data_IF_997559005617
#
_entry.id   IF_997559005617
#
_cell.length_a   1.000
_cell.length_b   1.000
_cell.length_c   1.000
_cell.angle_alpha   90.00
_cell.angle_beta   90.00
_cell.angle_gamma   90.00
#
_symmetry.space_group_name_H-M   'P 1'
#
loop_
_entity.id
_entity.type
_entity.pdbx_description
1 polymer ?
#
# COMPACT_ATOMS: atom_id res chain seq x y z
N UNK A 1 22.67 0.21 -9.85
CA UNK A 1 22.69 0.52 -8.49
C UNK A 1 21.33 -0.40 -7.31
N UNK A 2 21.57 -1.17 -6.82
CA UNK A 2 20.62 -1.77 -5.90
C UNK A 2 20.12 -0.61 -4.90
N UNK A 3 18.93 -0.71 -4.33
CA UNK A 3 18.41 0.34 -3.10
C UNK A 3 18.99 0.09 -1.98
N UNK A 4 18.77 -1.49 -1.56
CA UNK A 4 19.31 -1.59 -0.52
C UNK A 4 20.63 -2.94 -0.70
N UNK A 5 21.58 -3.09 0.11
CA UNK A 5 22.55 -3.81 0.03
C UNK A 5 22.03 -5.51 -0.13
N UNK A 6 23.10 -6.24 -0.43
CA UNK A 6 22.37 -8.01 -0.63
C UNK A 6 21.95 -8.41 0.39
N UNK A 7 22.43 -7.97 1.57
CA UNK A 7 22.29 -8.69 2.81
C UNK A 7 20.65 -8.48 3.44
N UNK A 8 20.44 -7.01 3.17
CA UNK A 8 18.76 -7.15 3.26
C UNK A 8 18.20 -8.12 2.72
N UNK A 9 17.98 -8.40 1.21
CA UNK A 9 17.28 -9.09 0.57
C UNK A 9 17.57 -10.72 1.20
N UNK A 10 18.55 -11.13 1.66
CA UNK A 10 18.83 -12.51 2.28
C UNK A 10 18.44 -12.37 4.07
N UNK A 11 18.21 -11.46 4.80
CA UNK A 11 17.17 -11.28 5.85
C UNK A 11 15.97 -11.46 5.14
N UNK A 12 15.74 -10.51 4.25
CA UNK A 12 14.03 -10.99 4.15
C UNK A 12 13.59 -12.74 3.42
N UNK A 13 14.68 -12.74 3.01
CA UNK A 13 14.19 -14.53 2.21
C UNK A 13 14.69 -15.73 3.58
N UNK A 14 15.33 -15.44 4.46
CA UNK A 14 15.32 -16.24 5.82
C UNK A 14 14.07 -15.84 6.17
N UNK A 15 13.38 -14.52 6.77
CA UNK A 15 12.35 -14.79 7.57
C UNK A 15 10.84 -15.31 6.86
N UNK A 16 10.89 -15.11 5.32
CA UNK A 16 9.95 -15.97 4.44
C UNK A 16 10.18 -17.37 4.65
N UNK A 17 11.45 -17.95 4.75
CA UNK A 17 12.09 -19.03 4.75
C UNK A 17 11.41 -20.48 5.88
N UNK A 18 11.40 -19.04 7.27
CA UNK A 18 11.13 -19.25 8.57
C UNK A 18 9.50 -19.49 8.77
N UNK A 19 9.14 -18.63 8.07
CA UNK A 19 7.34 -18.69 8.10
C UNK A 19 7.17 -19.89 7.30
N UNK A 20 7.74 -20.22 6.46
CA UNK A 20 7.29 -21.28 5.02
C UNK A 20 7.92 -22.47 6.47
N UNK A 21 8.44 -22.75 7.04
CA UNK A 21 9.09 -23.95 7.70
C UNK A 21 7.98 -24.17 9.15
N UNK A 22 7.43 -22.76 10.09
CA UNK A 22 6.16 -23.09 10.81
C UNK A 22 5.00 -23.40 9.99
N UNK A 23 4.80 -23.16 8.79
CA UNK A 23 3.09 -23.86 8.41
C UNK A 23 4.19 -25.28 7.40
N UNK A 24 4.87 -25.81 7.50
CA UNK A 24 5.29 -27.11 7.22
C UNK A 24 5.07 -27.15 5.33
N UNK A 25 5.73 -25.79 4.75
CA UNK A 25 6.37 -25.78 3.21
C UNK A 25 7.58 -25.85 3.05
N UNK A 26 8.06 -26.42 2.35
CA UNK A 26 9.73 -26.85 2.09
C UNK A 26 9.86 -25.67 0.60
N UNK A 27 8.97 -26.02 -0.20
CA UNK A 27 8.92 -24.95 -1.34
C UNK A 27 7.82 -23.86 -1.23
N UNK A 28 7.98 -22.77 -1.45
CA UNK A 28 6.80 -21.69 -2.08
C UNK A 28 7.08 -20.80 -3.29
N UNK A 29 5.65 -20.41 -3.98
CA UNK A 29 5.92 -19.57 -5.09
C UNK A 29 5.17 -18.41 -5.17
N UNK A 30 6.03 -17.21 -5.19
CA UNK A 30 5.24 -15.98 -5.26
C UNK A 30 5.31 -15.57 -6.68
N UNK A 31 4.03 -15.06 -7.13
CA UNK A 31 3.75 -14.64 -8.52
C UNK A 31 3.52 -13.22 -7.94
N UNK A 32 3.63 -12.52 -8.68
CA UNK A 32 3.22 -10.97 -8.90
C UNK A 32 2.98 -10.50 -10.77
N UNK A 33 2.74 -9.23 -10.74
CA UNK A 33 2.35 -8.45 -12.10
C UNK A 33 2.79 -7.43 -11.46
N UNK A 34 3.68 -6.56 -12.78
CA UNK A 34 3.81 -5.10 -12.71
C UNK A 34 3.18 -3.97 -13.49
N UNK A 35 3.98 -3.02 -14.01
CA UNK A 35 3.59 -2.32 -14.87
C UNK A 35 1.75 -1.42 -14.61
N UNK A 36 1.52 -1.43 -12.98
CA UNK A 36 0.33 -0.61 -12.56
C UNK A 36 0.85 -0.14 -11.24
N UNK A 37 0.31 -0.38 -10.18
CA UNK A 37 0.37 0.05 -8.94
C UNK A 37 1.38 -1.23 -8.43
N UNK A 38 1.99 -0.83 -7.26
CA UNK A 38 3.08 -1.74 -6.80
C UNK A 38 2.10 -3.33 -5.50
N UNK A 39 0.38 -3.24 -5.66
CA UNK A 39 -0.17 -3.81 -5.25
C UNK A 39 0.17 -4.83 -5.61
N UNK A 40 0.20 -5.91 -6.90
CA UNK A 40 0.09 -6.58 -7.70
C UNK A 40 1.03 -7.48 -7.73
N UNK A 41 2.58 -6.90 -7.06
CA UNK A 41 4.07 -7.05 -7.41
C UNK A 41 4.85 -6.76 -6.19
N UNK A 42 4.12 -6.48 -4.79
CA UNK A 42 5.07 -5.92 -3.60
C UNK A 42 5.97 -6.95 -3.01
N UNK A 43 5.56 -8.32 -3.29
CA UNK A 43 5.90 -9.19 -2.86
C UNK A 43 7.17 -9.72 -3.67
N UNK A 44 7.23 -9.49 -4.98
CA UNK A 44 8.02 -9.54 -6.32
C UNK A 44 9.32 -8.68 -5.32
N UNK A 45 8.63 -7.22 -5.31
CA UNK A 45 9.75 -6.26 -5.47
C UNK A 45 10.32 -6.89 -3.82
N UNK A 46 9.89 -6.98 -2.92
CA UNK A 46 10.34 -7.41 -1.61
C UNK A 46 11.65 -8.21 -1.79
N UNK A 47 11.46 -9.25 -2.41
CA UNK A 47 11.91 -10.25 -2.36
C UNK A 47 13.21 -10.01 -3.37
N UNK A 48 13.24 -9.00 -4.24
CA UNK A 48 14.22 -9.19 -5.56
C UNK A 48 14.60 -7.97 -5.96
N UNK A 49 13.98 -7.04 -5.92
CA UNK A 49 13.47 -5.85 -6.34
C UNK A 49 13.73 -5.54 -7.47
N UNK A 50 12.64 -6.60 -8.18
CA UNK A 50 12.27 -6.77 -9.33
C UNK A 50 10.69 -6.05 -9.52
N UNK A 51 11.05 -5.04 -10.61
CA UNK A 51 9.48 -4.13 -10.69
C UNK A 51 9.75 -4.24 -12.23
N UNK A 52 8.52 -4.43 -12.95
CA UNK A 52 8.53 -4.77 -14.44
C UNK A 52 7.61 -3.42 -14.52
N UNK A 53 8.04 -2.03 -14.82
CA UNK A 53 7.39 -1.05 -15.85
C UNK A 53 6.17 -1.21 -16.73
N UNK A 54 6.45 -2.21 -17.52
CA UNK A 54 6.22 -2.09 -19.29
C UNK A 54 4.55 -2.97 -18.93
N UNK A 55 3.13 -2.62 -18.70
CA UNK A 55 2.09 -2.71 -18.83
C UNK A 55 1.73 -4.39 -19.56
N UNK A 56 2.22 -4.46 -20.45
CA UNK A 56 2.10 -5.10 -21.27
C UNK A 56 2.28 -5.27 -23.09
N UNK A 57 3.68 -5.74 -23.80
CA UNK A 57 3.62 -5.42 -24.89
C UNK A 57 3.72 -6.77 -26.11
N UNK A 58 3.02 -7.39 -26.51
CA UNK A 58 2.95 -8.40 -27.31
C UNK A 58 3.32 -7.80 -28.45
N UNK A 59 4.34 -9.02 -29.02
CA UNK A 59 5.07 -8.93 -30.49
C UNK A 59 4.98 -10.49 -30.90
N UNK A 60 5.28 -10.09 -32.52
CA UNK A 60 5.51 -11.85 -33.07
C UNK A 60 6.68 -12.54 -32.26
N UNK A 61 7.80 -12.18 -31.42
CA UNK A 61 9.00 -12.62 -31.13
C UNK A 61 8.68 -12.52 -29.80
N UNK A 62 7.96 -11.64 -28.80
CA UNK A 62 8.41 -11.62 -27.60
C UNK A 62 6.41 -11.22 -26.86
N UNK A 63 6.12 -11.92 -26.09
CA UNK A 63 5.13 -11.37 -25.21
C UNK A 63 5.36 -11.28 -23.79
N UNK A 64 5.56 -9.53 -23.62
CA UNK A 64 5.57 -9.63 -21.94
C UNK A 64 4.40 -8.91 -21.46
N UNK A 65 4.00 -9.17 -20.49
CA UNK A 65 2.83 -9.04 -19.64
C UNK A 65 2.99 -8.44 -17.98
N UNK A 66 4.23 -8.43 -17.97
CA UNK A 66 5.04 -7.93 -16.84
C UNK A 66 4.38 -8.80 -15.27
N UNK A 67 4.26 -10.35 -16.10
CA UNK A 67 3.99 -11.39 -14.98
C UNK A 67 5.73 -11.58 -14.58
N UNK A 68 5.56 -11.92 -13.24
CA UNK A 68 7.10 -12.79 -12.44
C UNK A 68 6.83 -13.54 -11.96
N UNK A 69 7.73 -14.14 -11.23
CA UNK A 69 7.56 -15.15 -10.00
C UNK A 69 8.88 -15.63 -9.35
N UNK A 70 8.69 -16.24 -7.89
CA UNK A 70 9.68 -16.46 -7.72
C UNK A 70 9.70 -17.32 -6.86
N UNK A 71 10.44 -19.05 -6.93
CA UNK A 71 10.39 -19.77 -6.38
C UNK A 71 11.42 -19.68 -5.18
N UNK A 72 11.43 -20.16 -4.01
CA UNK A 72 11.46 -19.94 -2.42
C UNK A 72 11.95 -21.70 -1.98
N UNK A 73 12.48 -21.61 -1.72
CA UNK A 73 12.99 -23.10 -1.59
C UNK A 73 14.05 -23.40 -0.15
N UNK A 74 13.76 -24.33 0.78
CA UNK A 74 14.76 -24.32 1.76
C UNK A 74 15.92 -25.11 1.40
N UNK A 75 17.06 -24.42 2.06
CA UNK A 75 17.99 -24.86 1.76
C UNK A 75 18.69 -23.82 0.24
N UNK A 76 17.97 -23.75 -0.80
CA UNK A 76 18.39 -23.10 -2.24
C UNK A 76 18.39 -21.21 -1.98
N UNK A 77 19.36 -20.44 -3.07
CA UNK A 77 18.83 -19.78 -3.27
C UNK A 77 17.44 -19.62 -4.13
N UNK A 78 16.75 -18.40 -4.49
CA UNK A 78 15.96 -18.11 -4.97
C UNK A 78 15.72 -17.92 -6.16
N UNK A 79 15.14 -18.10 -7.09
CA UNK A 79 14.83 -18.29 -8.44
C UNK A 79 14.03 -17.21 -8.56
N UNK A 80 14.37 -15.99 -9.90
CA UNK A 80 13.44 -15.15 -10.34
C UNK A 80 13.09 -15.55 -11.68
N UNK A 81 11.86 -15.71 -12.25
CA UNK A 81 11.00 -15.98 -13.49
C UNK A 81 10.41 -14.83 -13.88
N UNK A 82 10.61 -14.12 -15.17
CA UNK A 82 10.24 -13.14 -15.45
C UNK A 82 9.70 -12.93 -17.21
N UNK A 83 9.12 -12.30 -17.50
CA UNK A 83 8.69 -12.49 -19.20
C UNK A 83 9.51 -10.85 -19.78
N UNK A 84 10.21 -10.40 -18.91
CA UNK A 84 11.46 -9.36 -19.86
C UNK A 84 12.09 -10.48 -20.39
N UNK A 85 12.40 -9.82 -21.85
CA UNK A 85 14.11 -10.36 -22.67
C UNK A 85 15.25 -9.94 -22.23
N UNK A 86 14.81 -8.71 -21.06
CA UNK A 86 16.11 -8.41 -20.66
C UNK A 86 16.37 -7.95 -19.35
N UNK A 87 16.63 -9.09 -18.11
CA UNK A 87 16.52 -8.61 -16.82
C UNK A 87 17.37 -7.73 -16.31
N UNK A 88 17.05 -6.84 -15.53
CA UNK A 88 17.90 -5.59 -14.91
C UNK A 88 18.90 -6.19 -13.61
N UNK A 89 20.10 -7.29 -14.05
CA UNK A 89 20.98 -7.62 -13.12
C UNK A 89 21.64 -6.80 -12.22
N UNK A 90 21.92 -5.81 -12.67
CA UNK A 90 22.32 -4.53 -11.53
C UNK A 90 21.58 -4.47 -10.79
N UNK A 91 20.07 -4.42 -10.65
CA UNK A 91 19.34 -3.99 -9.62
C UNK A 91 18.56 -4.94 -9.16
N UNK A 92 17.65 -6.25 -9.43
CA UNK A 92 17.84 -7.53 -9.02
C UNK A 92 18.52 -8.45 -8.10
N UNK A 93 18.42 -8.47 -6.95
CA UNK A 93 18.90 -8.83 -5.50
C UNK A 93 19.15 -10.54 -5.77
N UNK A 94 18.53 -11.37 -6.79
CA UNK A 94 18.30 -12.77 -7.09
C UNK A 94 19.60 -13.00 -8.19
N UNK A 95 20.35 -14.24 -8.28
CA UNK A 95 21.74 -13.96 -9.38
C UNK A 95 21.21 -15.03 -10.37
N UNK A 96 19.81 -15.76 -10.07
CA UNK A 96 19.43 -17.31 -10.45
C UNK A 96 17.84 -16.44 -11.66
N UNK A 97 17.89 -15.94 -12.16
CA UNK A 97 17.12 -14.96 -13.74
C UNK A 97 16.39 -15.82 -14.79
N UNK A 98 15.97 -16.13 -15.20
CA UNK A 98 15.06 -16.88 -16.05
C UNK A 98 14.20 -16.28 -16.53
N UNK A 99 14.57 -15.63 -18.18
CA UNK A 99 13.52 -15.03 -19.05
C UNK A 99 12.96 -15.83 -19.88
N UNK A 100 11.74 -15.93 -19.85
CA UNK A 100 10.91 -16.65 -20.47
C UNK A 100 9.52 -15.77 -20.89
N UNK A 101 8.98 -15.93 -22.15
CA UNK A 101 7.11 -15.62 -22.24
C UNK A 101 6.68 -16.23 -21.90
N UNK A 102 6.59 -17.42 -21.27
CA UNK A 102 5.93 -18.20 -20.30
C UNK A 102 6.37 -18.77 -19.09
N UNK A 103 6.68 -17.22 -17.62
CA UNK A 103 7.11 -17.78 -17.01
C UNK A 103 6.05 -18.63 -15.87
N UNK A 104 4.59 -18.88 -16.25
CA UNK A 104 4.46 -19.73 -15.24
C UNK A 104 5.02 -21.18 -15.82
N UNK A 105 5.27 -21.41 -16.93
CA UNK A 105 5.39 -22.34 -17.68
C UNK A 105 6.89 -22.85 -16.81
N UNK A 106 7.89 -21.83 -17.59
CA UNK A 106 9.28 -21.85 -16.72
C UNK A 106 9.29 -22.18 -15.60
N UNK A 107 8.45 -21.46 -14.60
CA UNK A 107 8.66 -22.07 -13.10
C UNK A 107 8.15 -23.59 -13.08
N UNK A 108 7.25 -23.78 -13.94
CA UNK A 108 6.61 -25.27 -13.82
C UNK A 108 7.62 -26.02 -13.76
N UNK A 109 8.34 -25.99 -15.18
CA UNK A 109 9.45 -26.72 -15.54
C UNK A 109 10.45 -26.88 -14.08
N UNK A 110 10.51 -25.91 -14.14
CA UNK A 110 12.05 -25.41 -13.23
C UNK A 110 11.70 -26.47 -11.68
N UNK A 111 10.22 -26.21 -11.11
CA UNK A 111 10.20 -27.28 -10.10
C UNK A 111 9.87 -28.49 -10.11
N UNK A 112 9.36 -29.49 -11.77
CA UNK A 112 9.63 -30.47 -11.64
C UNK A 112 10.83 -31.13 -11.65
N UNK A 113 12.05 -30.31 -12.72
CA UNK A 113 13.38 -30.55 -12.65
C UNK A 113 14.04 -30.59 -11.73
N UNK A 114 13.66 -29.91 -10.51
CA UNK A 114 14.13 -29.89 -8.92
C UNK A 114 13.52 -31.09 -7.98
N UNK A 115 12.43 -32.03 -8.90
CA UNK A 115 12.12 -32.87 -8.14
C UNK A 115 11.37 -32.57 -6.90
N UNK A 116 10.56 -31.09 -7.23
CA UNK A 116 9.36 -31.10 -6.15
C UNK A 116 7.82 -31.64 -6.26
N UNK A 117 7.42 -32.23 -5.30
CA UNK A 117 6.48 -32.89 -5.17
C UNK A 117 5.86 -32.40 -3.93
N UNK A 118 4.33 -32.73 -3.96
CA UNK A 118 3.24 -32.70 -2.77
C UNK A 118 3.08 -31.10 -2.73
N UNK A 119 2.84 -30.67 -1.28
CA UNK A 119 2.29 -29.50 -0.85
C UNK A 119 3.72 -28.30 -1.50
N UNK A 120 3.08 -27.31 -2.08
CA UNK A 120 4.02 -26.09 -2.25
C UNK A 120 2.82 -24.70 -2.07
N UNK A 121 3.71 -24.05 -1.49
CA UNK A 121 3.03 -22.59 -0.84
C UNK A 121 2.50 -21.74 -2.57
N UNK A 122 1.72 -21.22 -2.35
CA UNK A 122 1.02 -20.73 -4.00
C UNK A 122 0.59 -19.02 -3.01
N UNK A 123 1.47 -18.28 -3.48
CA UNK A 123 1.58 -16.53 -3.08
C UNK A 123 1.37 -16.19 -3.95
N UNK A 124 0.42 -14.93 -3.94
CA UNK A 124 -0.08 -14.02 -5.11
C UNK A 124 -1.64 -14.93 -6.28
N UNK A 125 -2.28 -15.41 -5.63
CA UNK A 125 -3.38 -16.29 -6.29
C UNK A 125 -4.50 -15.19 -6.90
N UNK A 126 -4.47 -14.21 -5.95
CA UNK A 126 -5.23 -12.65 -7.02
C UNK A 126 -4.82 -12.35 -7.84
N UNK A 127 -3.59 -12.51 -8.29
CA UNK A 127 -3.02 -11.81 -9.71
C UNK A 127 -2.75 -13.05 -10.88
N UNK A 128 -2.62 -14.46 -10.38
CA UNK A 128 -2.56 -14.92 -11.64
C UNK A 128 -3.94 -15.75 -12.40
N UNK A 129 -4.04 -15.26 -13.75
CA UNK A 129 -4.85 -15.33 -14.40
C UNK A 129 -5.47 -16.95 -14.63
N UNK A 130 -6.86 -17.32 -14.64
CA UNK A 130 -7.37 -18.88 -14.95
C UNK A 130 -6.23 -19.46 -16.24
N UNK A 131 -6.10 -18.82 -17.27
CA UNK A 131 -5.28 -19.39 -18.26
C UNK A 131 -3.79 -19.27 -17.79
N UNK A 132 -3.33 -19.06 -17.39
CA UNK A 132 -2.08 -19.25 -16.62
C UNK A 132 -1.60 -20.02 -15.22
N UNK A 133 -2.90 -20.30 -14.73
CA UNK A 133 -2.78 -21.37 -13.84
C UNK A 133 -2.81 -22.54 -14.53
N UNK A 134 -3.90 -23.02 -15.13
CA UNK A 134 -4.04 -24.04 -16.28
C UNK A 134 -2.84 -24.56 -16.64
N UNK A 135 -1.86 -23.54 -17.19
CA UNK A 135 -0.88 -23.75 -17.97
C UNK A 135 0.18 -24.37 -16.49
N UNK A 136 0.28 -23.86 -15.65
CA UNK A 136 1.42 -23.99 -14.67
C UNK A 136 0.75 -25.43 -13.90
N UNK A 137 -0.14 -25.55 -13.71
CA UNK A 137 -1.34 -27.09 -13.36
C UNK A 137 -0.70 -27.95 -14.04
N UNK A 138 -0.42 -27.61 -15.62
CA UNK A 138 -0.41 -29.19 -16.59
C UNK A 138 1.36 -29.46 -16.82
N UNK A 139 1.71 -28.35 -16.15
CA UNK A 139 3.33 -28.46 -15.84
C UNK A 139 3.63 -29.52 -14.52
N UNK A 140 3.01 -29.75 -13.55
CA UNK A 140 3.05 -29.45 -12.60
C UNK A 140 2.26 -30.44 -11.88
N UNK A 141 1.83 -31.94 -12.57
CA UNK A 141 0.76 -33.16 -11.94
C UNK A 141 1.15 -33.70 -10.67
N UNK A 142 2.71 -33.36 -10.00
CA UNK A 142 2.75 -33.94 -8.49
C UNK A 142 2.76 -33.23 -7.86
N UNK A 143 2.13 -31.54 -7.89
CA UNK A 143 2.42 -30.95 -6.76
C UNK A 143 0.98 -30.74 -6.49
N UNK A 144 0.64 -30.19 -5.05
CA UNK A 144 -0.20 -29.91 -4.51
C UNK A 144 0.02 -28.65 -3.67
N UNK A 145 -1.23 -27.63 -4.83
CA UNK A 145 -0.72 -26.59 -4.88
C UNK A 145 -1.72 -25.96 -3.38
N UNK A 146 -1.65 -24.96 -2.52
CA UNK A 146 -1.57 -24.97 -1.42
C UNK A 146 -1.98 -22.89 -1.12
N UNK A 147 -2.93 -22.62 -1.20
CA UNK A 147 -2.84 -21.21 -1.12
C UNK A 147 -2.28 -20.05 -0.10
N UNK A 148 -1.33 -19.62 -0.07
CA UNK A 148 -0.93 -18.74 1.10
C UNK A 148 -0.61 -17.80 0.76
N UNK A 149 -1.11 -16.55 0.83
CA UNK A 149 -1.17 -15.11 -0.05
C UNK A 149 -0.67 -14.20 1.37
N UNK A 150 -0.82 -14.55 2.39
CA UNK A 150 -0.21 -13.78 3.86
C UNK A 150 0.87 -14.22 3.51
N UNK A 151 2.27 -15.38 3.19
CA UNK A 151 3.44 -15.88 3.64
C UNK A 151 3.86 -14.71 3.97
N UNK A 152 4.35 -14.21 2.45
CA UNK A 152 5.68 -12.72 2.56
C UNK A 152 5.05 -11.59 2.68
N UNK A 153 3.69 -11.19 3.35
CA UNK A 153 3.14 -10.27 3.62
C UNK A 153 3.41 -10.26 5.07
N UNK A 154 3.06 -11.25 5.54
CA UNK A 154 3.95 -11.45 7.28
C UNK A 154 5.18 -10.86 7.74
N UNK A 155 6.17 -11.70 6.59
CA UNK A 155 7.20 -11.18 6.67
C UNK A 155 7.71 -9.44 6.24
N UNK A 156 6.93 -8.73 5.37
CA UNK A 156 7.23 -7.73 5.31
C UNK A 156 6.01 -6.76 6.35
N UNK A 157 5.37 -7.02 7.15
CA UNK A 157 4.71 -6.48 8.06
C UNK A 157 5.70 -5.67 9.21
N UNK A 158 6.73 -6.56 9.66
CA UNK A 158 7.42 -5.45 10.63
C UNK A 158 8.91 -5.42 9.48
N UNK A 159 9.39 -3.83 9.22
CA UNK A 159 10.03 -3.28 8.94
C UNK A 159 11.39 -3.59 9.37
N UNK A 160 12.61 -3.66 8.77
CA UNK A 160 13.40 -3.72 8.80
C UNK A 160 14.32 -1.77 9.74
N UNK A 161 15.52 -1.61 9.97
CA UNK A 161 15.99 -0.53 10.23
C UNK A 161 15.90 0.24 8.80
N UNK A 162 16.44 -0.19 8.05
CA UNK A 162 16.58 0.31 6.55
C UNK A 162 15.33 0.29 5.55
N UNK A 163 14.30 0.02 5.67
CA UNK A 163 12.92 -0.15 5.40
C UNK A 163 12.16 1.23 6.77
N UNK A 164 12.61 1.40 7.24
CA UNK A 164 12.04 2.66 8.31
C UNK A 164 12.42 3.83 7.31
N UNK A 165 13.95 3.44 7.40
CA UNK A 165 14.61 5.04 6.80
C UNK A 165 14.30 5.26 5.62
N UNK A 166 14.07 4.35 4.75
CA UNK A 166 13.29 5.00 3.67
C UNK A 166 12.05 5.41 3.66
N UNK A 167 10.97 5.05 4.96
CA UNK A 167 9.85 5.47 5.21
C UNK A 167 10.11 6.92 5.70
N UNK A 168 11.16 7.38 6.20
CA UNK A 168 11.21 8.43 6.69
C UNK A 168 11.35 9.54 5.24
N UNK A 169 12.49 9.16 4.73
CA UNK A 169 12.77 10.08 2.98
C UNK A 169 11.06 9.90 2.34
N UNK A 170 10.55 8.93 2.17
CA UNK A 170 8.89 9.31 1.75
C UNK A 170 8.07 10.15 2.51
N UNK A 171 8.34 9.61 3.87
CA UNK A 171 7.31 10.88 4.55
C UNK A 171 7.54 12.18 4.47
N UNK A 172 9.09 12.66 4.32
CA UNK A 172 9.23 14.07 3.94
C UNK A 172 8.88 14.54 2.34
N UNK A 173 8.91 13.65 1.35
CA UNK A 173 8.50 13.98 0.55
C UNK A 173 6.53 13.75 -0.13
N UNK A 174 6.02 13.15 0.69
CA UNK A 174 4.56 13.01 1.30
C UNK A 174 4.05 13.89 1.80
N UNK A 175 4.51 14.57 2.45
CA UNK A 175 4.75 15.87 3.49
C UNK A 175 4.64 16.66 2.73
N UNK A 176 5.60 17.25 2.02
CA UNK A 176 5.50 18.30 0.69
C UNK A 176 4.10 17.90 -0.53
N UNK A 177 4.39 16.89 -0.74
CA UNK A 177 3.44 16.66 -2.06
C UNK A 177 2.20 17.54 -0.94
N UNK A 178 1.60 16.92 0.07
CA UNK A 178 0.09 17.02 0.59
C UNK A 178 0.04 19.14 0.57
N UNK A 179 1.46 19.28 1.21
CA UNK A 179 1.23 20.98 1.72
C UNK A 179 0.80 21.83 -0.09
N UNK A 180 1.80 21.42 -1.00
CA UNK A 180 1.20 21.84 -1.94
C UNK A 180 0.03 21.65 -2.54
N UNK A 181 -0.40 20.58 -2.66
CA UNK A 181 -1.78 19.51 -2.48
C UNK A 181 -3.11 21.07 -2.01
N UNK A 182 -3.40 20.89 -0.85
CA UNK A 182 -4.07 21.84 -0.21
C UNK A 182 -3.47 23.05 -0.32
N UNK A 183 -2.15 23.89 -0.01
CA UNK A 183 -2.26 24.99 -0.66
C UNK A 183 -2.99 25.23 -2.24
N UNK A 184 -2.66 24.31 -2.84
CA UNK A 184 -3.20 25.07 -4.67
C UNK A 184 -5.11 24.73 -4.36
N UNK A 185 -5.57 23.92 -3.73
CA UNK A 185 -6.67 23.76 -3.50
C UNK A 185 -7.56 24.91 -2.69
N UNK A 186 -6.97 25.35 -2.02
CA UNK A 186 -7.41 26.36 -1.34
C UNK A 186 -7.06 27.93 -1.77
N UNK A 187 -6.05 27.58 -3.08
CA UNK A 187 -5.52 29.04 -3.03
C UNK A 187 -5.93 29.74 -4.69
N UNK A 188 -7.04 28.83 -4.91
CA UNK A 188 -7.43 28.85 -6.00
C UNK A 188 -7.48 28.28 -7.45
N UNK A 189 -6.81 27.54 -7.64
CA UNK A 189 -6.20 26.40 -8.28
C UNK A 189 -7.65 25.26 -8.85
N UNK A 190 -7.79 24.94 -9.81
CA UNK A 190 -8.51 23.75 -9.77
C UNK A 190 -7.96 22.50 -9.65
N UNK A 191 -8.77 21.79 -8.75
CA UNK A 191 -8.87 20.22 -8.26
C UNK A 191 -7.34 20.06 -9.44
N UNK A 192 -7.77 19.94 -10.74
CA UNK A 192 -6.52 19.39 -11.50
C UNK A 192 -5.18 19.83 -11.55
N UNK A 193 -5.10 21.06 -11.37
CA UNK A 193 -4.12 22.11 -11.11
C UNK A 193 -3.37 21.63 -10.15
N UNK A 194 -4.61 21.74 -9.03
CA UNK A 194 -3.17 21.24 -7.39
C UNK A 194 -3.02 19.94 -7.54
N UNK A 195 -3.97 19.01 -8.02
CA UNK A 195 -3.13 17.35 -8.28
C UNK A 195 -1.92 17.48 -9.17
N UNK A 196 -2.06 18.13 -10.05
CA UNK A 196 -0.51 18.63 -10.84
C UNK A 196 0.69 18.61 -10.59
N UNK A 197 0.43 19.79 -9.47
CA UNK A 197 1.63 20.04 -8.69
C UNK A 197 1.84 18.79 -7.59
N UNK A 198 0.86 18.52 -6.92
CA UNK A 198 1.50 17.67 -5.85
C UNK A 198 1.54 16.53 -6.63
N UNK A 199 1.59 15.95 -7.91
CA UNK A 199 1.90 14.98 -8.19
C UNK A 199 3.67 15.50 -9.10
N UNK A 200 3.89 16.39 -9.41
CA UNK A 200 5.26 16.97 -9.85
C UNK A 200 6.21 16.67 -8.70
N UNK A 201 5.82 16.93 -7.33
CA UNK A 201 6.39 16.85 -6.05
C UNK A 201 6.78 15.88 -5.75
N UNK A 202 5.86 14.61 -6.02
CA UNK A 202 6.65 13.43 -6.15
C UNK A 202 7.33 12.54 -7.18
N UNK A 203 7.04 13.03 -8.16
CA UNK A 203 8.26 12.97 -9.19
C UNK A 203 9.23 12.88 -8.79
N UNK A 204 9.31 14.34 -8.54
CA UNK A 204 10.82 15.34 -8.40
C UNK A 204 11.74 14.51 -7.19
N UNK A 205 10.67 13.85 -5.91
CA UNK A 205 11.50 13.61 -4.95
C UNK A 205 11.97 11.88 -5.40
N UNK A 206 11.91 11.55 -6.64
CA UNK A 206 12.08 10.04 -7.20
C UNK A 206 10.91 8.82 -6.87
N UNK A 207 9.59 9.72 -6.74
CA UNK A 207 8.22 8.85 -6.11
C UNK A 207 7.58 8.80 -7.39
N UNK A 208 6.43 7.63 -7.40
CA UNK A 208 5.59 7.48 -8.72
C UNK A 208 4.17 7.80 -8.03
N UNK A 209 3.44 8.71 -8.97
CA UNK A 209 1.96 9.24 -8.34
C UNK A 209 1.21 7.76 -8.69
N UNK A 210 0.62 6.99 -7.84
CA UNK A 210 -0.94 6.58 -8.05
C UNK A 210 -2.07 6.91 -8.63
N UNK A 211 -2.33 7.45 -7.57
CA UNK A 211 -3.76 8.25 -7.58
C UNK A 211 -3.44 10.00 -6.64
N UNK A 212 -3.96 10.60 -7.13
CA UNK A 212 -4.22 12.13 -6.17
C UNK A 212 -5.86 12.54 -6.10
N UNK A 213 -6.07 12.27 -5.42
CA UNK A 213 -7.91 12.48 -5.21
C UNK A 213 -7.96 13.75 -4.27
N UNK A 214 -8.76 14.29 -5.08
CA UNK A 214 -9.68 15.62 -4.54
C UNK A 214 -10.78 16.03 -4.61
N UNK A 215 -11.48 16.44 -3.62
CA UNK A 215 -13.24 16.39 -3.53
C UNK A 215 -13.02 18.35 -2.99
N UNK A 216 -14.41 18.32 -3.41
CA UNK A 216 -14.68 20.16 -2.83
C UNK A 216 -16.50 20.18 -2.70
N UNK A 217 -17.10 21.03 -1.93
CA UNK A 217 -18.61 21.32 -1.64
C UNK A 217 -18.92 19.95 -1.61
N UNK A 218 -20.37 19.58 -1.83
CA UNK A 218 -21.17 19.24 -1.21
C UNK A 218 -21.20 17.22 -1.61
N UNK A 219 -19.93 17.09 -2.42
CA UNK A 219 -20.07 15.92 -3.18
C UNK A 219 -19.11 15.26 -2.54
N UNK A 220 -18.45 15.78 -0.92
CA UNK A 220 -17.17 15.40 -0.18
C UNK A 220 -17.35 13.83 0.21
N UNK A 221 -18.70 13.44 0.29
CA UNK A 221 -18.68 11.76 0.68
C UNK A 221 -17.93 10.78 -0.15
N UNK A 222 -17.53 10.88 -1.47
CA UNK A 222 -16.72 10.29 -2.20
C UNK A 222 -15.01 10.46 -2.11
N UNK A 223 -14.82 9.21 -2.27
CA UNK A 223 -12.90 9.42 -2.12
C UNK A 223 -12.51 10.39 -3.15
N UNK A 224 -13.33 10.24 -4.57
CA UNK A 224 -12.67 11.11 -5.15
C UNK A 224 -13.34 11.64 -6.11
N UNK A 225 -13.62 12.77 -6.65
CA UNK A 225 -14.88 13.11 -7.63
C UNK A 225 -14.59 13.10 -9.06
N UNK A 226 -13.66 12.22 -9.60
CA UNK A 226 -13.68 11.67 -10.74
C UNK A 226 -13.14 10.17 -10.46
N UNK A 227 -13.67 9.32 -10.40
CA UNK A 227 -12.65 8.36 -9.89
C UNK A 227 -11.72 7.55 -11.14
N UNK A 228 -12.05 7.93 -12.18
CA UNK A 228 -10.68 7.86 -12.95
C UNK A 228 -9.46 8.55 -13.23
N UNK A 229 -9.62 9.72 -12.55
CA UNK A 229 -8.45 10.69 -13.13
C UNK A 229 -8.10 11.14 -11.30
N UNK A 230 -9.08 10.96 -10.00
CA UNK A 230 -8.78 11.39 -9.56
C UNK A 230 -9.42 13.35 -8.44
N UNK A 231 -9.87 13.70 -10.03
CA UNK A 231 -9.23 15.33 -10.25
C UNK A 231 -10.66 15.94 -11.10
N UNK A 232 -11.23 16.84 -10.04
CA UNK A 232 -11.80 17.87 -11.34
C UNK A 232 -11.41 18.93 -11.73
N UNK A 233 -11.92 19.51 -13.07
CA UNK A 233 -11.65 20.98 -13.76
C UNK A 233 -12.10 21.96 -12.95
N UNK A 234 -13.21 21.53 -11.84
CA UNK A 234 -13.39 23.03 -11.22
C UNK A 234 -13.15 23.68 -9.82
N UNK A 235 -13.03 24.71 -9.64
CA UNK A 235 -12.35 25.66 -8.85
C UNK A 235 -13.10 25.69 -7.71
N UNK A 236 -12.86 25.29 -6.31
CA UNK A 236 -13.27 25.15 -4.96
C UNK A 236 -13.70 26.31 -4.83
N UNK A 237 -14.74 27.05 -4.15
CA UNK A 237 -15.37 28.44 -4.11
C UNK A 237 -14.65 28.73 -2.43
N UNK A 238 -14.91 30.16 -2.14
CA UNK A 238 -14.88 30.21 -1.01
C UNK A 238 -15.83 29.98 0.16
N UNK A 239 -15.66 28.79 1.02
CA UNK A 239 -16.54 28.39 1.70
C UNK A 239 -16.73 27.11 1.77
N UNK A 240 -15.70 26.28 0.30
CA UNK A 240 -16.14 25.25 0.27
C UNK A 240 -15.10 24.49 1.09
N UNK A 241 -15.22 23.02 1.87
CA UNK A 241 -14.37 22.32 2.32
C UNK A 241 -13.87 21.51 1.32
N UNK A 242 -12.47 20.95 0.71
CA UNK A 242 -11.75 20.57 0.12
C UNK A 242 -11.00 19.52 0.98
N UNK A 243 -10.92 18.36 0.09
CA UNK A 243 -10.20 17.59 0.16
C UNK A 243 -9.39 17.03 -0.65
N UNK A 244 -7.57 16.49 0.28
CA UNK A 244 -7.14 16.06 -0.47
C UNK A 244 -6.12 14.50 -0.36
N UNK A 245 -6.01 13.85 -1.09
CA UNK A 245 -5.04 12.69 -0.57
C UNK A 245 -4.57 12.61 -1.66
N UNK A 246 -3.01 11.97 -0.89
CA UNK A 246 -1.85 11.76 -1.98
C UNK A 246 -1.16 10.32 -1.88
N UNK A 247 -2.05 9.68 -2.78
CA UNK A 247 -1.69 7.67 -2.76
C UNK A 247 -0.18 7.93 -3.36
N UNK A 248 0.79 7.29 -3.23
CA UNK A 248 2.19 7.49 -4.07
C UNK A 248 3.19 6.25 -3.41
N UNK A 249 3.67 5.76 -4.35
CA UNK A 249 4.74 4.75 -3.95
C UNK A 249 5.94 5.75 -4.19
N UNK A 250 6.97 6.25 -3.31
CA UNK A 250 7.84 6.90 -3.24
C UNK A 250 9.29 6.36 -3.12
N UNK A 251 10.43 6.78 -2.37
CA UNK A 251 11.58 6.02 -2.72
C UNK A 251 11.60 4.39 -2.33
N UNK A 252 12.14 3.85 -3.18
CA UNK A 252 12.08 2.41 -3.14
C UNK A 252 10.81 1.27 -3.09
N UNK A 253 9.95 2.00 -3.59
CA UNK A 253 8.64 1.36 -3.35
C UNK A 253 8.17 1.61 -2.62
N UNK A 254 8.26 1.90 -1.58
CA UNK A 254 7.23 2.33 -0.67
C UNK A 254 6.27 3.14 -0.17
N UNK A 255 4.98 2.97 0.18
CA UNK A 255 3.42 3.73 -0.28
C UNK A 255 3.39 4.38 1.07
N UNK A 256 2.58 5.47 0.62
CA UNK A 256 1.97 6.52 1.70
C UNK A 256 0.63 7.21 1.02
N UNK A 257 0.01 7.71 1.56
CA UNK A 257 -1.73 8.02 1.29
C UNK A 257 -1.95 8.87 2.24
N UNK A 258 -1.46 10.27 2.75
CA UNK A 258 -1.92 11.01 3.63
C UNK A 258 -3.11 11.68 3.02
N UNK A 259 -3.85 12.00 3.93
CA UNK A 259 -4.92 12.87 3.57
C UNK A 259 -5.33 13.91 4.74
N UNK A 260 -5.60 15.15 3.48
CA UNK A 260 -5.85 16.74 4.90
C UNK A 260 -7.59 17.04 4.15
N UNK A 261 -8.33 17.54 5.11
CA UNK A 261 -9.20 18.77 4.78
C UNK A 261 -9.02 20.11 5.30
N UNK A 262 -9.45 21.09 4.49
CA UNK A 262 -9.58 22.61 4.48
C UNK A 262 -11.04 22.92 4.36
N UNK A 263 -10.42 24.22 4.69
CA UNK A 263 -12.00 25.32 3.58
C UNK A 263 -11.07 26.51 3.27
N UNK A 264 -11.66 26.58 2.07
CA UNK A 264 -11.35 27.67 1.25
C UNK A 264 -11.68 28.92 1.70
N UNK A 265 -10.44 29.66 2.13
CA UNK A 265 -10.93 31.08 3.11
C UNK A 265 -11.27 31.30 4.61
N UNK A 266 -12.49 31.47 5.04
CA UNK A 266 -13.21 31.58 6.55
C UNK A 266 -14.05 30.02 6.66
N UNK A 267 -13.22 29.90 7.71
CA UNK A 267 -14.44 28.45 8.29
C UNK A 267 -15.56 28.61 8.71
N UNK A 268 -16.68 28.44 8.88
CA UNK A 268 -17.91 28.46 9.95
C UNK A 268 -17.40 27.10 11.25
N UNK A 269 -17.95 27.49 11.99
CA UNK A 269 -18.08 26.88 13.39
C UNK A 269 -18.64 25.44 13.44
N UNK A 270 -19.41 25.26 12.29
CA UNK A 270 -19.31 23.92 12.71
C UNK A 270 -18.60 23.18 11.31
N UNK A 271 -17.85 24.28 10.33
CA UNK A 271 -16.81 23.20 9.78
C UNK A 271 -15.72 22.99 10.66
N UNK A 272 -15.45 23.98 11.00
CA UNK A 272 -13.89 23.83 12.03
C UNK A 272 -14.41 22.83 13.02
N UNK A 273 -15.82 22.70 13.88
CA UNK A 273 -16.10 22.03 14.44
C UNK A 273 -16.06 20.16 14.15
N UNK A 274 -16.36 20.38 12.71
CA UNK A 274 -15.77 18.89 12.59
C UNK A 274 -14.89 18.10 12.06
N UNK A 275 -13.87 19.13 11.33
CA UNK A 275 -12.59 18.90 11.03
C UNK A 275 -12.04 18.92 12.27
N UNK A 276 -11.89 19.54 13.55
CA UNK A 276 -11.42 19.07 14.47
C UNK A 276 -11.69 18.04 15.23
N UNK A 277 -13.14 17.42 15.19
CA UNK A 277 -13.41 16.20 15.62
C UNK A 277 -12.29 14.92 15.00
N UNK A 278 -12.27 15.00 13.54
CA UNK A 278 -11.50 14.50 13.02
C UNK A 278 -10.47 13.83 13.15
N UNK A 279 -9.46 15.29 13.46
CA UNK A 279 -8.39 15.52 14.14
C UNK A 279 -8.16 15.12 15.17
N UNK A 280 -9.15 14.93 16.17
CA UNK A 280 -9.12 14.52 17.68
C UNK A 280 -8.80 12.95 17.37
N UNK A 281 -9.93 12.41 16.23
CA UNK A 281 -9.97 10.91 16.29
C UNK A 281 -8.95 10.41 15.98
N UNK A 282 -8.14 11.17 14.89
CA UNK A 282 -6.74 10.77 14.46
C UNK A 282 -5.71 10.82 15.30
N UNK A 283 -5.55 11.83 16.05
CA UNK A 283 -4.40 12.08 17.50
C UNK A 283 -5.10 11.16 18.33
N UNK A 284 -6.27 10.65 18.57
CA UNK A 284 -6.29 9.97 19.69
C UNK A 284 -5.87 8.34 19.59
N UNK A 285 -6.31 7.89 18.51
CA UNK A 285 -6.19 6.54 17.89
C UNK A 285 -4.52 6.05 17.39
N UNK A 286 -4.05 7.55 16.79
CA UNK A 286 -2.75 7.10 17.04
C UNK A 286 -2.05 6.99 18.22
N UNK A 287 -2.26 7.99 19.01
CA UNK A 287 -1.81 7.40 20.70
C UNK A 287 -2.08 6.51 21.68
N UNK A 288 -2.86 5.36 20.83
CA UNK A 288 -2.90 4.61 21.43
C UNK A 288 -2.23 3.08 20.57
N UNK A 289 -2.12 3.66 19.62
CA UNK A 289 -1.37 2.37 18.62
C UNK A 289 0.38 2.27 19.18
N UNK A 290 0.07 1.37 20.27
CA UNK A 290 1.75 0.92 21.04
C UNK A 290 1.29 -0.61 20.71
N UNK A 291 2.88 -1.12 21.16
CA UNK A 291 3.24 -2.37 20.98
C UNK A 291 2.33 -3.52 22.01
N UNK A 292 1.30 -4.26 21.48
CA UNK A 292 0.88 -5.40 22.65
C UNK A 292 -0.85 -4.59 22.06
N UNK A 293 -1.51 -3.39 21.92
CA UNK A 293 -2.51 -3.29 22.01
C UNK A 293 -3.47 -4.22 20.78
N UNK A 294 -4.51 -4.29 20.63
CA UNK A 294 -5.25 -5.37 19.69
C UNK A 294 -5.96 -4.13 18.64
N UNK A 295 -6.02 -4.52 17.53
CA UNK A 295 -6.32 -3.66 16.50
C UNK A 295 -7.67 -3.26 16.75
N UNK A 296 -8.90 -4.14 16.83
CA UNK A 296 -9.91 -4.45 17.86
C UNK A 296 -10.51 -3.28 18.40
N UNK A 297 -9.64 -2.94 19.71
CA UNK A 297 -9.68 -1.89 20.80
C UNK A 297 -9.18 -0.51 20.21
N UNK A 298 -8.60 0.09 18.95
CA UNK A 298 -8.51 1.18 18.90
C UNK A 298 -9.64 1.25 17.90
N UNK A 299 -9.93 -0.40 17.09
CA UNK A 299 -11.28 0.19 16.12
C UNK A 299 -12.74 0.70 16.74
N UNK A 300 -12.66 0.03 18.19
CA UNK A 300 -13.96 0.18 18.80
C UNK A 300 -13.63 1.70 19.50
N UNK A 301 -12.56 2.19 19.75
CA UNK A 301 -12.40 3.48 20.44
C UNK A 301 -13.18 4.39 19.22
N UNK A 302 -12.71 4.44 18.27
CA UNK A 302 -13.00 5.09 17.13
C UNK A 302 -14.38 4.86 17.04
N UNK A 303 -15.16 4.00 16.97
CA UNK A 303 -16.53 4.05 16.80
C UNK A 303 -17.34 4.78 17.57
N UNK A 304 -16.58 4.22 18.98
CA UNK A 304 -17.37 5.44 20.34
C UNK A 304 -17.23 6.84 20.42
N UNK A 305 -15.87 7.40 19.73
CA UNK A 305 -15.37 8.85 19.48
C UNK A 305 -16.89 9.22 18.29
N UNK A 306 -16.86 8.45 16.98
CA UNK A 306 -17.33 8.74 15.85
C UNK A 306 -19.08 9.11 16.37
N UNK A 307 -19.50 7.80 17.48
CA UNK A 307 -21.17 8.44 18.03
C UNK A 307 -20.79 9.36 18.94
N UNK A 308 -20.49 9.36 19.37
CA UNK A 308 -20.22 10.73 20.36
C UNK A 308 -20.34 12.06 19.95
N UNK A 309 -19.54 12.22 18.71
CA UNK A 309 -19.49 13.41 17.65
C UNK A 309 -20.77 14.00 16.93
N UNK A 310 -21.21 12.69 16.79
CA UNK A 310 -23.22 12.50 16.96
C UNK A 310 -23.26 13.38 15.66
N UNK A 311 -22.41 12.93 14.68
CA UNK A 311 -22.41 13.25 12.77
C UNK A 311 -23.01 11.50 12.49
N UNK A 312 -23.41 12.17 11.20
CA UNK A 312 -23.52 11.06 10.13
C UNK A 312 -22.13 10.02 10.02
N UNK A 313 -22.48 8.86 10.09
CA UNK A 313 -21.29 8.22 9.58
C UNK A 313 -21.08 8.13 7.87
N UNK A 314 -19.85 8.80 7.49
CA UNK A 314 -19.80 9.16 6.19
C UNK A 314 -20.08 7.91 4.85
N UNK A 315 -21.25 7.95 4.45
CA UNK A 315 -21.30 6.61 3.10
C UNK A 315 -20.24 5.67 2.76
N UNK A 316 -18.80 6.43 2.82
CA UNK A 316 -17.53 5.75 2.54
C UNK A 316 -17.53 5.03 3.83
N UNK A 317 -17.47 5.41 5.36
CA UNK A 317 -17.31 5.05 6.57
C UNK A 317 -18.52 3.86 6.41
N UNK A 318 -19.35 3.74 6.09
CA UNK A 318 -20.35 2.68 5.99
C UNK A 318 -20.20 1.49 4.81
N UNK A 319 -19.59 1.49 4.08
CA UNK A 319 -18.46 0.83 3.10
C UNK A 319 -17.79 0.41 3.34
N UNK A 320 -16.54 1.37 4.18
CA UNK A 320 -15.18 1.43 5.01
C UNK A 320 -15.36 1.32 6.24
N UNK A 321 -15.69 0.30 6.89
CA UNK A 321 -15.82 0.97 8.51
C UNK A 321 -14.24 0.47 8.76
N UNK A 322 -12.98 1.14 8.88
CA UNK A 322 -12.02 1.41 9.13
C UNK A 322 -11.42 2.99 9.31
N UNK A 323 -10.44 2.60 10.66
CA UNK A 323 -9.51 3.83 11.08
C UNK A 323 -8.59 3.50 10.91
N UNK A 324 -7.93 3.02 9.54
CA UNK A 324 -6.71 2.80 9.45
C UNK A 324 -6.15 1.40 8.79
N UNK A 325 -4.90 1.01 8.40
CA UNK A 325 -4.50 -0.05 7.73
C UNK A 325 -3.16 -0.03 8.24
N UNK A 326 -2.29 -1.46 7.75
CA UNK A 326 -1.16 -1.68 7.72
C UNK A 326 -0.76 -0.76 6.34
N UNK A 327 0.89 -0.47 5.94
CA UNK A 327 1.61 0.49 5.37
C UNK A 327 3.07 -0.47 4.85
N UNK A 328 2.67 -0.79 3.54
CA UNK A 328 3.87 -1.23 2.88
C UNK A 328 4.15 -1.13 1.49
N UNK A 329 4.79 -2.13 0.65
CA UNK A 329 4.88 -1.59 -0.85
C UNK A 329 3.71 -1.32 -1.42
N UNK A 330 2.07 -1.16 -0.87
CA UNK A 330 1.09 -0.69 -0.97
C UNK A 330 -0.03 -0.67 0.72
N UNK A 331 -0.86 -0.35 0.13
CA UNK A 331 -2.04 -0.53 0.95
C UNK A 331 -2.45 -2.04 1.99
N UNK A 332 -1.73 -1.96 2.81
CA UNK A 332 -1.54 -3.46 3.74
C UNK A 332 -2.56 -3.67 4.52
N UNK A 333 -2.72 -5.24 5.10
CA UNK A 333 -3.20 -5.79 6.46
C UNK A 333 -1.92 -5.33 7.85
N UNK A 334 -2.36 -4.89 8.97
CA UNK A 334 -4.15 -6.06 8.95
C UNK A 334 -4.43 -4.25 8.99
N UNK A 335 -6.07 -4.22 9.14
CA UNK A 335 -6.29 -2.81 9.10
C UNK A 335 -6.99 -2.97 10.63
N UNK A 336 -7.38 -1.60 10.99
CA UNK A 336 -8.34 -0.86 11.93
C UNK A 336 -9.72 -1.10 11.84
N UNK A 337 -10.23 -2.05 12.86
CA UNK A 337 -11.65 -2.03 12.10
C UNK A 337 -12.52 -2.83 12.95
N UNK A 338 -13.48 -2.90 13.57
CA UNK A 338 -14.15 -3.52 14.25
C UNK A 338 -15.03 -4.70 13.69
N UNK A 339 -15.28 -4.74 12.01
CA UNK A 339 -15.46 -6.07 11.52
C UNK A 339 -14.24 -6.28 10.39
N UNK A 340 -13.22 -6.19 10.24
CA UNK A 340 -12.28 -6.81 9.15
C UNK A 340 -10.57 -7.07 10.31
N UNK A 341 -10.84 -6.72 11.67
CA UNK A 341 -9.64 -6.93 12.21
C UNK A 341 -9.80 -8.50 12.86
N UNK A 342 -8.56 -9.38 12.94
CA UNK A 342 -9.12 -10.48 13.37
C UNK A 342 -8.10 -10.01 15.07
N UNK A 343 -8.86 -11.12 15.90
CA UNK A 343 -8.78 -11.59 17.39
C UNK A 343 -6.99 -11.09 17.48
N UNK A 344 -6.41 -11.57 16.94
CA UNK A 344 -4.96 -11.62 16.91
C UNK A 344 -4.33 -10.48 16.74
N UNK A 345 -5.19 -9.89 15.69
CA UNK A 345 -4.38 -8.64 15.09
C UNK A 345 -3.84 -7.76 16.28
N UNK A 346 -2.45 -7.68 16.42
CA UNK A 346 -2.25 -6.90 17.20
C UNK A 346 -0.60 -5.64 16.87
N UNK A 347 -0.79 -4.57 17.72
CA UNK A 347 0.18 -3.59 17.52
C UNK A 347 1.20 -3.93 17.55
N UNK A 348 2.83 -4.04 16.78
CA UNK A 348 3.74 -4.58 17.25
C UNK A 348 4.69 -3.63 16.55
N UNK A 349 6.17 -3.36 17.42
CA UNK A 349 7.24 -2.46 16.96
C UNK A 349 7.93 -1.96 15.38
N UNK A 350 7.88 -1.87 14.81
CA UNK A 350 8.64 -1.17 13.25
C UNK A 350 7.67 -1.65 12.46
N UNK A 351 6.10 -1.95 13.24
CA UNK A 351 5.17 -1.80 11.84
C UNK A 351 4.64 0.15 11.71
N UNK A 352 4.12 -0.33 10.36
CA UNK A 352 3.75 1.28 9.85
C UNK A 352 2.31 1.38 9.36
N UNK A 353 1.65 2.34 10.00
CA UNK A 353 0.42 1.86 9.59
C UNK A 353 0.05 3.98 9.45
N UNK A 354 -1.24 4.33 8.40
CA UNK A 354 -2.04 4.65 8.30
C UNK A 354 -3.16 4.94 9.07
N UNK A 355 -3.02 5.74 9.86
CA UNK A 355 -4.47 6.12 10.81
C UNK A 355 -5.20 7.18 10.63
N UNK A 356 -7.08 6.47 10.09
CA UNK A 356 -7.41 7.94 9.61
C UNK A 356 -8.97 7.78 10.26
N UNK A 357 -9.51 9.08 9.82
CA UNK A 357 -10.78 9.20 10.26
C UNK A 357 -12.30 9.84 9.17
N UNK A 358 -13.29 9.97 8.75
CA UNK A 358 -13.51 10.26 8.02
C UNK A 358 -14.99 10.42 8.83
N UNK A 359 -15.54 11.97 8.45
CA UNK A 359 -16.87 12.00 9.12
C UNK A 359 -17.36 13.17 8.73
N UNK A 360 -18.84 12.50 8.53
CA UNK A 360 -19.71 13.76 8.10
C UNK A 360 -20.70 14.19 8.64
N UNK A 361 -21.39 15.69 8.42
CA UNK A 361 -22.20 16.23 9.02
C UNK A 361 -23.40 16.79 8.02
N UNK A 362 -24.74 16.67 8.49
CA UNK A 362 -25.15 16.88 7.23
C UNK A 362 -25.68 18.90 7.36
N UNK A 363 -25.94 19.02 5.94
CA UNK A 363 -25.77 20.59 5.81
C UNK A 363 -24.22 21.32 5.91
N UNK A 364 -23.00 20.68 6.81
CA UNK A 364 -21.71 21.02 6.41
C UNK A 364 -20.52 20.50 5.59
N UNK A 365 -20.97 19.17 5.35
CA UNK A 365 -20.18 18.44 4.63
C UNK A 365 -19.20 17.61 5.21
N UNK A 366 -18.15 16.74 4.62
CA UNK A 366 -17.50 16.17 5.29
C UNK A 366 -15.80 16.14 5.34
N UNK A 367 -15.43 15.33 6.38
CA UNK A 367 -13.96 16.09 6.57
C UNK A 367 -13.34 14.36 6.86
N UNK A 368 -11.92 14.31 6.52
CA UNK A 368 -11.37 13.46 6.21
C UNK A 368 -9.84 13.68 6.63
N UNK A 369 -8.93 13.04 7.30
CA UNK A 369 -7.57 12.94 7.45
C UNK A 369 -7.21 12.01 8.02
N UNK A 370 -5.67 11.77 7.49
CA UNK A 370 -4.85 10.59 7.18
C UNK A 370 -3.36 10.96 8.24
N UNK A 371 -3.06 10.11 8.96
CA UNK A 371 -1.42 10.29 9.24
C UNK A 371 -0.89 8.85 9.18
N UNK A 372 0.22 9.36 8.93
CA UNK A 372 1.39 7.87 8.37
C UNK A 372 1.96 7.55 9.70
N UNK A 373 2.38 7.04 10.35
CA UNK A 373 3.06 6.74 11.55
C UNK A 373 3.89 5.39 11.39
N UNK A 374 5.35 5.36 11.96
CA UNK A 374 6.27 4.19 12.68
C UNK A 374 6.17 4.16 14.08
N UNK A 375 5.50 2.63 14.17
CA UNK A 375 5.00 2.27 15.96
C UNK A 375 7.00 2.19 16.20
N UNK A 376 6.82 2.48 17.68
CA UNK A 376 8.13 2.50 18.05
C UNK A 376 7.89 2.04 19.73
N UNK A 377 8.68 1.82 20.43
CA UNK A 377 8.11 0.94 21.51
C UNK A 377 7.95 1.97 22.93
N UNK A 378 8.46 2.78 22.37
CA UNK A 378 7.61 4.04 23.88
C UNK A 378 6.89 5.15 23.56
N UNK A 379 7.64 5.49 22.05
CA UNK A 379 7.00 6.38 21.39
C UNK A 379 6.48 6.17 19.85
N UNK A 380 5.17 6.41 19.03
CA UNK A 380 5.22 6.90 17.71
C UNK A 380 6.44 7.85 17.14
N UNK A 381 6.37 7.61 16.18
CA UNK A 381 7.07 8.60 14.97
C UNK A 381 6.60 8.66 13.60
N UNK A 382 5.66 10.45 13.57
CA UNK A 382 4.85 10.56 12.77
C UNK A 382 5.71 11.48 11.48
N UNK A 383 5.16 10.70 10.38
CA UNK A 383 6.07 10.49 9.08
C UNK A 383 5.19 11.46 8.24
N UNK A 384 3.95 11.86 8.03
CA UNK A 384 3.52 12.66 7.50
C UNK A 384 2.87 13.92 8.42
N UNK A 385 3.53 15.40 8.19
CA UNK A 385 3.96 16.01 9.26
C UNK A 385 2.95 17.61 8.44
N UNK A 386 2.52 17.24 7.24
CA UNK A 386 1.19 17.99 6.88
C UNK A 386 0.20 18.77 8.08
N UNK A 387 0.15 20.52 8.07
CA UNK A 387 -0.75 21.23 9.23
C UNK A 387 -2.22 20.38 8.72
N UNK A 388 -2.61 20.42 10.09
CA UNK A 388 -4.58 20.41 9.96
C UNK A 388 -4.56 22.22 9.75
N UNK A 389 -5.88 21.49 8.79
CA UNK A 389 -6.60 23.57 8.63
C UNK A 389 -7.76 23.13 9.11
N UNK A 390 -7.55 23.49 10.51
CA UNK A 390 -8.83 23.63 11.88
C UNK A 390 -9.25 25.28 11.79
#
# INVERSE_FOLDING_TARGET
MRYFPIDEYQDRWTRVLMLMQEQGFETAVVFGRGGGTTDNCGDILYLTNHYSVSGGTDSLIWSARSFSGVILRQGRAPQLHIDEPEPRTDLVSVTDVHCDNHPFVSIGRALVAQGVQGRVAFCGSQFVPVKYWQQLLAETPGIDWVVCDDLVRRARMIKSPRELDAYRIAGEAATEAMDVLMQGLTGGMTEREAAGEAARVVVRRGGRPQAIGTNHGDTMDYDYRFPLTGSSGDTPRPGDMVRGTVHAAYFQGYYLDPGRTAVVGRATADQQRLIGATVRIVQHLSAMMRPGVRLLDVAAEGDRMTQEFGGEVSALMKNFPFFGHGIGLSFEQPRISTVMSLPTDVVRENMVFGVEAFLASEGVGSAFVEDILIIGRDSNELLTRSPYHI
#
